data_IF_603600899202
#
_entry.id   IF_603600899202
#
_cell.length_a   1.000
_cell.length_b   1.000
_cell.length_c   1.000
_cell.angle_alpha   90.00
_cell.angle_beta   90.00
_cell.angle_gamma   90.00
#
_symmetry.space_group_name_H-M   'P 1'
#
loop_
_entity.id
_entity.type
_entity.pdbx_description
1 polymer ?
#
# COMPACT_ATOMS: atom_id res chain seq x y z
N UNK A 1 -28.52 -1.20 2.25
CA UNK A 1 -28.17 -1.24 3.65
C UNK A 1 -26.78 -1.92 3.61
N UNK A 2 -26.03 -0.64 3.88
CA UNK A 2 -24.36 -1.24 3.38
C UNK A 2 -23.83 -1.94 4.37
N UNK A 3 -23.47 -3.21 4.43
CA UNK A 3 -22.24 -3.81 5.12
C UNK A 3 -22.04 -2.59 6.05
N UNK A 4 -22.05 -2.75 7.80
CA UNK A 4 -20.66 -2.22 8.43
C UNK A 4 -19.46 -2.43 7.97
N UNK A 5 -18.98 -1.46 7.26
CA UNK A 5 -17.68 -2.29 5.94
C UNK A 5 -16.59 -2.09 7.70
N UNK A 6 -15.63 -2.93 7.41
CA UNK A 6 -14.39 -3.06 8.49
C UNK A 6 -13.56 -2.11 8.07
N UNK A 7 -13.59 -1.61 9.60
CA UNK A 7 -12.67 0.24 9.37
C UNK A 7 -11.45 -0.35 10.34
N UNK A 8 -10.54 1.07 9.98
CA UNK A 8 -9.67 0.83 11.58
C UNK A 8 -10.13 0.93 12.97
N UNK A 9 -11.54 1.92 13.14
CA UNK A 9 -12.04 1.38 14.64
C UNK A 9 -12.40 0.66 14.99
N UNK A 10 -12.67 -0.42 13.68
CA UNK A 10 -12.65 -2.22 14.48
C UNK A 10 -11.87 -3.08 14.51
N UNK A 11 -10.62 -1.92 14.57
CA UNK A 11 -9.19 -3.00 14.26
C UNK A 11 -8.64 -2.94 15.80
N UNK A 12 -8.48 -4.25 16.64
CA UNK A 12 -7.71 -3.97 18.00
C UNK A 12 -6.45 -4.21 18.03
N UNK A 13 -5.73 -2.67 17.75
CA UNK A 13 -4.18 -2.52 18.10
C UNK A 13 -3.70 -3.68 18.72
N UNK A 14 -2.59 -4.37 18.55
CA UNK A 14 -2.32 -5.54 19.31
C UNK A 14 -1.16 -4.92 20.15
N UNK A 15 -0.05 -5.78 20.93
CA UNK A 15 1.02 -5.54 21.57
C UNK A 15 2.69 -5.45 20.43
N UNK A 16 1.96 -6.30 19.24
CA UNK A 16 2.96 -6.48 18.28
C UNK A 16 3.05 -5.01 17.51
N UNK A 17 1.96 -4.94 17.37
CA UNK A 17 1.28 -3.41 16.15
C UNK A 17 2.73 -2.56 17.10
N UNK A 18 2.46 -2.32 18.34
CA UNK A 18 2.66 -1.42 19.06
C UNK A 18 4.54 -1.83 19.33
N UNK A 19 5.26 -3.00 19.26
CA UNK A 19 6.53 -2.95 19.28
C UNK A 19 7.44 -2.76 17.52
N UNK A 20 6.48 -3.22 16.78
CA UNK A 20 6.75 -3.00 15.22
C UNK A 20 6.92 -0.85 15.23
N UNK A 21 8.36 -0.60 14.53
CA UNK A 21 8.17 1.30 14.20
C UNK A 21 6.76 1.03 13.32
N UNK A 22 6.16 1.80 13.25
CA UNK A 22 4.96 1.91 12.48
C UNK A 22 4.06 3.06 13.55
N UNK A 23 4.52 4.07 12.97
CA UNK A 23 4.32 5.34 13.45
C UNK A 23 3.18 6.51 12.85
N UNK A 24 2.65 5.52 11.93
CA UNK A 24 1.29 5.86 10.98
C UNK A 24 0.04 5.25 11.91
N UNK A 25 0.71 3.59 12.57
CA UNK A 25 -0.74 3.10 13.31
C UNK A 25 -1.05 3.83 15.08
N UNK A 26 0.54 4.25 15.53
CA UNK A 26 1.01 4.56 16.46
C UNK A 26 -0.21 6.41 16.78
N UNK A 27 0.15 7.02 15.51
CA UNK A 27 -0.39 7.91 15.97
C UNK A 27 -2.23 7.86 15.14
N UNK A 28 -2.48 6.81 14.35
CA UNK A 28 -3.71 6.96 14.36
C UNK A 28 -4.49 6.27 15.87
N UNK A 29 -3.35 5.50 16.50
CA UNK A 29 -4.21 5.04 17.99
C UNK A 29 -4.43 5.94 19.21
N UNK A 30 -3.06 6.67 18.83
CA UNK A 30 -3.38 7.96 19.55
C UNK A 30 -4.32 9.43 19.53
N UNK A 31 -4.82 9.31 18.60
CA UNK A 31 -6.05 10.49 17.87
C UNK A 31 -7.10 9.49 18.37
N UNK A 32 -7.16 7.97 18.18
CA UNK A 32 -8.21 7.82 18.27
C UNK A 32 -8.92 7.17 20.37
N UNK A 33 -7.52 7.24 20.74
CA UNK A 33 -7.39 6.94 22.27
C UNK A 33 -7.69 8.12 22.96
N UNK A 34 -7.26 9.61 22.77
CA UNK A 34 -6.80 10.94 23.29
C UNK A 34 -9.45 11.06 22.99
N UNK A 35 -9.86 11.35 22.00
CA UNK A 35 -11.19 10.71 21.68
C UNK A 35 -12.30 9.72 21.76
N UNK A 36 -12.05 9.06 23.14
CA UNK A 36 -12.43 7.76 23.47
C UNK A 36 -13.69 8.11 23.53
N UNK A 37 -14.37 9.79 24.31
CA UNK A 37 -15.41 9.40 24.56
C UNK A 37 -16.64 10.14 23.40
N UNK A 38 -15.80 10.46 22.17
CA UNK A 38 -16.42 10.50 20.84
C UNK A 38 -17.25 9.38 20.50
N UNK A 39 -19.00 9.56 20.12
CA UNK A 39 -19.25 8.54 19.19
C UNK A 39 -18.53 8.27 18.34
N UNK A 40 -18.84 7.20 17.36
CA UNK A 40 -18.15 6.05 16.41
C UNK A 40 -18.39 7.18 15.17
N UNK A 41 -19.67 7.52 14.76
CA UNK A 41 -19.92 8.47 13.68
C UNK A 41 -18.94 10.08 13.99
N UNK A 42 -18.24 10.21 15.38
CA UNK A 42 -17.81 11.61 15.40
C UNK A 42 -15.99 11.18 15.21
N UNK A 43 -16.01 10.23 15.68
CA UNK A 43 -14.57 9.61 15.44
C UNK A 43 -14.44 9.09 14.13
N UNK A 44 -14.91 9.03 13.18
CA UNK A 44 -15.24 8.67 11.67
C UNK A 44 -15.02 10.05 10.96
N UNK A 45 -16.10 11.26 11.39
CA UNK A 45 -15.90 12.31 10.78
C UNK A 45 -14.45 12.87 11.27
N UNK A 46 -14.05 12.72 12.30
CA UNK A 46 -12.16 13.27 12.91
C UNK A 46 -11.21 12.55 12.10
N UNK A 47 -11.32 11.51 12.21
CA UNK A 47 -10.48 10.45 11.29
C UNK A 47 -10.41 10.90 9.80
N UNK A 48 -11.24 11.16 9.34
CA UNK A 48 -11.20 11.87 7.77
C UNK A 48 -10.70 13.30 7.54
N UNK A 49 -10.42 13.83 8.75
CA UNK A 49 -10.06 15.07 8.45
C UNK A 49 -8.13 15.01 8.82
N UNK A 50 -8.33 14.00 9.15
CA UNK A 50 -6.89 13.67 9.30
C UNK A 50 -6.11 13.15 8.02
N UNK A 51 -7.04 12.42 7.55
CA UNK A 51 -6.52 11.23 6.39
C UNK A 51 -5.44 11.77 5.41
N UNK A 52 -5.70 13.31 4.71
CA UNK A 52 -4.89 13.43 3.56
C UNK A 52 -3.66 13.83 4.42
N UNK A 53 -3.30 14.07 5.98
CA UNK A 53 -1.91 14.58 6.37
C UNK A 53 -1.15 12.93 6.56
N UNK A 54 -2.38 11.93 7.07
CA UNK A 54 -1.81 10.89 6.89
C UNK A 54 -0.99 10.14 5.96
N UNK A 55 -1.55 10.65 4.72
CA UNK A 55 -1.51 9.48 3.18
C UNK A 55 0.00 10.33 2.60
N UNK A 56 0.07 11.98 3.13
CA UNK A 56 0.81 13.01 2.31
C UNK A 56 2.69 11.87 3.41
N UNK A 57 2.07 11.87 4.73
CA UNK A 57 2.86 11.54 5.72
C UNK A 57 4.02 10.14 5.25
N UNK A 58 2.62 9.43 5.15
CA UNK A 58 2.89 7.51 5.29
C UNK A 58 2.59 6.76 3.88
N UNK A 59 1.45 6.65 3.53
CA UNK A 59 0.46 6.05 2.69
C UNK A 59 -0.35 5.77 2.61
N UNK A 60 -1.33 5.36 1.23
CA UNK A 60 -2.77 5.08 1.01
C UNK A 60 -3.63 4.32 2.18
N UNK A 61 -2.57 3.06 2.20
CA UNK A 61 -3.65 1.95 2.83
C UNK A 61 -2.80 2.16 4.40
N UNK A 62 -3.17 2.13 5.37
CA UNK A 62 -2.66 1.94 6.46
C UNK A 62 -2.07 -0.09 7.11
N UNK A 63 -1.22 0.20 7.17
CA UNK A 63 -0.57 -0.94 7.61
C UNK A 63 -0.52 -1.47 8.84
N UNK A 64 -1.00 -2.60 8.92
CA UNK A 64 -1.04 -3.18 10.23
C UNK A 64 -0.75 -4.67 10.46
N UNK A 65 -0.25 -4.99 11.09
CA UNK A 65 0.83 -6.22 11.94
C UNK A 65 0.33 -7.49 11.51
N UNK A 66 -1.00 -7.40 11.17
CA UNK A 66 -1.21 -8.59 10.72
C UNK A 66 -1.36 -8.88 9.27
N UNK A 67 -1.65 -7.77 8.43
CA UNK A 67 -1.74 -7.57 7.14
C UNK A 67 -0.08 -7.81 6.96
N UNK A 68 0.72 -7.03 7.13
CA UNK A 68 2.45 -6.85 7.87
C UNK A 68 2.85 -8.21 7.26
N UNK A 69 2.31 -9.43 8.52
CA UNK A 69 2.90 -10.65 8.54
C UNK A 69 2.42 -11.56 6.87
N UNK A 70 0.95 -11.48 6.89
CA UNK A 70 0.13 -11.69 5.69
C UNK A 70 1.62 -11.56 4.59
N UNK A 71 1.79 -10.15 4.15
CA UNK A 71 2.97 -9.80 3.09
C UNK A 71 4.22 -9.94 3.26
N UNK A 72 4.48 -10.47 4.43
CA UNK A 72 6.21 -10.56 4.79
C UNK A 72 6.00 -12.15 4.48
N UNK A 73 5.15 -13.19 4.74
CA UNK A 73 5.11 -14.27 4.48
C UNK A 73 5.67 -14.51 2.33
N UNK A 74 5.55 -13.75 1.85
CA UNK A 74 6.07 -13.95 0.50
C UNK A 74 7.24 -13.27 -0.12
N UNK A 75 8.52 -12.96 0.99
CA UNK A 75 9.13 -12.59 0.99
C UNK A 75 10.33 -13.69 0.05
N UNK A 76 11.20 -13.38 -0.79
CA UNK A 76 11.67 -11.83 -1.25
C UNK A 76 10.50 -10.71 -2.24
N UNK A 77 10.67 -9.12 -1.85
CA UNK A 77 9.78 -8.91 -2.23
C UNK A 77 10.21 -7.77 -3.47
N UNK A 78 9.78 -7.35 -4.48
CA UNK A 78 9.45 -5.73 -4.85
C UNK A 78 8.84 -4.95 -5.10
N UNK A 79 8.48 -3.88 -4.50
CA UNK A 79 7.30 -3.08 -4.44
C UNK A 79 7.76 -1.96 -5.67
N UNK A 80 6.43 -1.75 -6.75
CA UNK A 80 6.63 -1.09 -7.61
C UNK A 80 5.85 -0.08 -7.22
N UNK A 81 5.77 1.30 -7.64
CA UNK A 81 5.15 2.41 -6.76
C UNK A 81 4.97 2.59 -5.88
N UNK A 82 6.12 2.54 -4.88
CA UNK A 82 6.46 2.62 -3.60
C UNK A 82 6.29 4.15 -2.60
N UNK A 83 6.11 5.35 -2.93
CA UNK A 83 5.84 6.25 -3.13
C UNK A 83 6.93 6.93 -2.10
N UNK A 84 6.15 6.89 -1.12
CA UNK A 84 6.96 7.32 0.45
C UNK A 84 8.17 6.04 1.02
N UNK A 85 7.81 5.00 0.39
CA UNK A 85 8.52 3.78 0.71
C UNK A 85 8.12 3.10 2.34
N UNK A 86 6.53 3.72 2.77
CA UNK A 86 6.62 3.21 3.98
C UNK A 86 6.06 2.00 3.99
N UNK A 87 5.24 0.94 3.32
CA UNK A 87 5.36 -0.56 3.48
C UNK A 87 6.37 -1.08 3.04
N UNK A 88 8.07 -0.65 2.61
CA UNK A 88 8.92 -1.19 2.32
C UNK A 88 9.80 -1.20 3.37
N UNK A 89 9.42 0.00 4.40
CA UNK A 89 9.94 0.32 5.50
C UNK A 89 9.40 -0.50 6.36
N UNK A 90 8.11 -0.48 6.84
CA UNK A 90 7.64 -1.75 7.50
C UNK A 90 7.77 -3.12 7.49
N UNK A 91 8.30 -3.38 6.23
CA UNK A 91 8.17 -4.96 5.83
C UNK A 91 10.03 -4.94 6.29
N UNK A 92 10.60 -4.17 5.88
CA UNK A 92 12.23 -4.60 6.22
C UNK A 92 12.56 -4.36 7.54
N UNK A 93 12.00 -3.64 8.50
CA UNK A 93 11.58 -4.05 9.80
C UNK A 93 11.37 -5.19 10.77
N UNK A 94 10.70 -5.88 9.54
CA UNK A 94 10.08 -7.06 9.88
C UNK A 94 11.37 -8.23 9.48
N UNK A 95 12.60 -7.68 8.99
CA UNK A 95 13.55 -8.69 8.46
C UNK A 95 13.33 -9.27 6.72
N UNK A 96 12.15 -8.78 6.21
CA UNK A 96 11.68 -9.18 4.68
C UNK A 96 12.94 -8.67 3.87
N UNK A 97 13.39 -8.87 2.95
CA UNK A 97 14.04 -8.78 1.86
C UNK A 97 13.30 -7.83 0.87
N UNK A 98 13.26 -6.14 0.89
CA UNK A 98 12.33 -5.87 -0.31
C UNK A 98 13.39 -4.85 -1.08
N UNK A 99 12.93 -4.76 -2.58
CA UNK A 99 13.28 -3.47 -2.65
C UNK A 99 12.19 -2.48 -3.37
N UNK A 100 12.54 -1.26 -3.29
CA UNK A 100 11.18 -0.76 -4.01
C UNK A 100 11.64 0.70 -4.91
N UNK A 101 11.10 0.45 -5.79
CA UNK A 101 10.72 1.68 -7.03
C UNK A 101 9.85 1.84 -6.91
N UNK A 102 10.17 3.33 -7.23
CA UNK A 102 9.30 4.54 -7.49
C UNK A 102 9.61 5.30 -8.87
N UNK A 103 8.51 6.16 -9.16
CA UNK A 103 8.96 7.14 -10.86
C UNK A 103 9.60 8.58 -9.98
N UNK A 104 9.08 9.19 -8.72
CA UNK A 104 9.24 10.17 -8.31
C UNK A 104 9.07 9.89 -7.36
N UNK A 105 10.30 9.09 -6.47
CA UNK A 105 10.64 9.54 -5.08
C UNK A 105 10.65 10.35 -4.14
N UNK A 106 10.17 10.99 -2.80
CA UNK A 106 10.36 11.96 -2.22
C UNK A 106 12.29 12.35 -2.37
N UNK A 107 12.52 13.47 -2.28
CA UNK A 107 13.75 14.10 -2.16
C UNK A 107 14.57 14.03 -3.04
N UNK A 108 14.06 12.89 -4.11
CA UNK A 108 15.61 12.79 -5.23
C UNK A 108 14.99 14.01 -6.41
N UNK A 109 14.61 15.06 -6.25
CA UNK A 109 14.41 16.24 -7.11
C UNK A 109 15.21 17.78 -6.93
N UNK A 110 15.74 17.91 -7.47
CA UNK A 110 16.89 19.56 -7.70
C UNK A 110 15.65 20.87 -7.06
N UNK A 111 16.18 21.38 -5.64
CA UNK A 111 15.23 22.44 -5.17
C UNK A 111 15.03 23.30 -6.45
N UNK A 112 15.36 23.37 -7.65
CA UNK A 112 15.13 24.11 -8.86
C UNK A 112 14.08 23.43 -9.55
N UNK A 113 13.66 22.24 -9.28
CA UNK A 113 12.71 21.25 -10.45
C UNK A 113 11.58 21.16 -8.92
N UNK A 114 11.57 21.54 -7.95
CA UNK A 114 10.09 21.51 -7.30
C UNK A 114 8.76 20.84 -7.68
N UNK A 115 8.52 21.70 -8.34
CA UNK A 115 7.25 20.89 -9.94
C UNK A 115 7.31 19.65 -10.18
N UNK A 116 8.63 19.36 -10.92
CA UNK A 116 8.65 17.88 -10.82
C UNK A 116 9.06 16.72 -9.70
N UNK A 117 8.43 16.79 -8.78
CA UNK A 117 8.22 16.51 -7.32
C UNK A 117 7.69 15.40 -7.36
N UNK A 118 7.72 14.51 -6.29
CA UNK A 118 7.00 13.86 -5.49
C UNK A 118 5.48 14.72 -5.28
N UNK A 119 4.17 14.48 -5.79
CA UNK A 119 3.04 15.37 -5.54
C UNK A 119 2.57 14.84 -4.73
N UNK A 120 2.34 13.73 -3.76
CA UNK A 120 1.71 12.86 -2.93
C UNK A 120 2.37 12.60 -1.57
N UNK A 121 4.05 12.88 -1.48
CA UNK A 121 4.74 12.54 -0.15
C UNK A 121 5.31 13.27 0.27
N UNK A 122 5.94 13.58 0.92
CA UNK A 122 7.13 15.00 2.00
C UNK A 122 8.74 14.44 2.08
N UNK A 123 8.48 12.92 2.69
CA UNK A 123 9.63 12.45 2.46
C UNK A 123 9.62 10.97 2.72
N UNK A 124 10.82 10.12 2.74
CA UNK A 124 11.31 8.78 2.06
C UNK A 124 11.02 8.03 3.58
N UNK A 125 10.41 6.65 3.61
CA UNK A 125 10.60 5.88 5.01
C UNK A 125 11.21 4.50 4.91
N UNK A 126 12.00 5.14 3.52
CA UNK A 126 12.95 3.72 3.26
C UNK A 126 14.24 4.12 2.18
N UNK A 127 15.06 3.31 1.82
CA UNK A 127 15.47 3.50 0.20
C UNK A 127 14.55 2.82 -0.52
N UNK A 128 14.38 4.07 -1.66
CA UNK A 128 13.15 3.99 -2.73
C UNK A 128 14.46 4.10 -3.70
N UNK A 129 14.38 3.13 -5.06
CA UNK A 129 14.96 3.49 -6.17
C UNK A 129 14.12 4.12 -7.09
N UNK A 130 14.71 5.19 -7.68
CA UNK A 130 14.05 6.16 -9.13
C UNK A 130 14.49 4.35 -10.07
N UNK A 131 12.96 4.45 -10.42
CA UNK A 131 13.14 3.38 -11.86
C UNK A 131 11.23 3.84 -11.78
N UNK A 132 11.05 2.50 -13.11
CA UNK A 132 9.26 2.63 -13.54
C UNK A 132 8.76 1.12 -13.33
N UNK A 133 7.39 1.52 -14.07
CA UNK A 133 6.94 0.09 -14.12
C UNK A 133 7.40 -1.13 -14.73
N UNK A 134 8.50 -1.13 -15.69
CA UNK A 134 9.70 -1.71 -16.27
C UNK A 134 10.65 -2.32 -15.55
N UNK A 135 10.99 -1.74 -14.16
CA UNK A 135 11.81 -2.19 -13.44
C UNK A 135 11.31 -3.44 -12.14
N UNK A 136 10.05 -3.28 -12.03
CA UNK A 136 9.11 -5.09 -12.11
C UNK A 136 9.91 -6.41 -12.63
N UNK A 137 10.21 -5.97 -14.09
CA UNK A 137 10.96 -7.33 -14.87
C UNK A 137 12.26 -7.82 -14.63
N UNK A 138 12.82 -7.08 -13.69
CA UNK A 138 14.61 -7.26 -12.87
C UNK A 138 14.22 -8.02 -12.16
N UNK A 139 13.40 -8.29 -11.59
CA UNK A 139 12.73 -9.08 -10.16
C UNK A 139 12.20 -10.63 -9.73
N UNK A 140 11.97 -11.23 -11.28
CA UNK A 140 10.79 -12.30 -11.17
C UNK A 140 10.65 -13.42 -10.07
N UNK A 141 11.87 -13.23 -9.87
CA UNK A 141 12.14 -14.26 -8.33
C UNK A 141 11.53 -13.60 -7.56
N UNK A 142 10.94 -12.57 -7.06
CA UNK A 142 10.73 -11.98 -5.83
C UNK A 142 9.01 -12.07 -6.10
N UNK A 143 8.21 -11.61 -4.85
CA UNK A 143 6.83 -11.65 -4.96
C UNK A 143 6.80 -9.92 -5.56
N UNK A 144 5.71 -9.91 -6.40
CA UNK A 144 6.15 -8.31 -6.75
C UNK A 144 4.21 -7.65 -5.71
N UNK A 145 4.78 -6.46 -5.54
CA UNK A 145 4.03 -5.74 -4.55
C UNK A 145 3.65 -4.39 -5.05
N UNK A 146 2.49 -4.25 -5.13
CA UNK A 146 1.29 -2.79 -5.50
C UNK A 146 0.36 -2.66 -4.31
N UNK A 147 0.58 -1.48 -3.70
CA UNK A 147 -0.29 -1.14 -2.51
C UNK A 147 -0.42 0.51 -3.47
N UNK A 148 -2.02 0.46 -3.48
CA UNK A 148 -2.92 1.65 -3.92
C UNK A 148 -1.80 2.08 -5.35
N UNK A 149 -1.78 1.19 -6.50
CA UNK A 149 -1.24 1.95 -8.07
C UNK A 149 -2.29 3.18 -7.92
N UNK A 150 -1.91 3.73 -8.56
CA UNK A 150 -2.64 4.95 -9.14
C UNK A 150 -4.09 5.08 -10.30
N UNK A 151 -4.46 5.54 -9.99
CA UNK A 151 -6.18 5.57 -10.08
C UNK A 151 -6.31 6.22 -11.99
N UNK A 152 -6.72 5.45 -12.68
CA UNK A 152 -6.66 5.72 -14.45
C UNK A 152 -5.83 5.68 -14.71
N UNK A 153 -4.27 4.79 -14.27
CA UNK A 153 -2.68 5.17 -14.81
C UNK A 153 -2.27 3.37 -15.49
N UNK A 154 -1.49 3.39 -16.17
CA UNK A 154 -1.21 2.03 -16.56
C UNK A 154 0.09 1.76 -15.83
N UNK A 155 0.46 2.52 -15.05
CA UNK A 155 1.61 1.86 -14.38
C UNK A 155 1.22 0.33 -13.79
N UNK A 156 0.58 0.47 -13.40
CA UNK A 156 -0.14 -1.35 -12.62
C UNK A 156 0.36 -2.29 -13.40
N UNK A 157 -0.89 -2.07 -14.95
CA UNK A 157 -1.14 -3.00 -16.38
C UNK A 157 0.61 -2.98 -16.26
N UNK A 158 1.08 -2.10 -16.84
CA UNK A 158 2.67 -2.15 -17.33
C UNK A 158 3.72 -3.03 -16.36
N UNK A 159 3.42 -2.88 -15.12
CA UNK A 159 4.29 -3.33 -14.34
C UNK A 159 3.76 -4.73 -14.14
N UNK A 160 2.90 -5.26 -14.11
CA UNK A 160 2.41 -6.90 -14.26
C UNK A 160 2.53 -7.28 -15.25
N UNK A 161 2.43 -7.01 -16.55
CA UNK A 161 2.53 -7.55 -17.71
C UNK A 161 4.18 -7.82 -17.58
N UNK A 162 5.08 -6.23 -17.43
CA UNK A 162 6.68 -6.76 -17.34
C UNK A 162 7.28 -7.71 -16.48
N UNK A 163 6.91 -8.02 -15.34
CA UNK A 163 7.04 -8.65 -14.39
C UNK A 163 7.01 -10.13 -14.59
N UNK A 164 5.30 -10.19 -15.22
CA UNK A 164 4.63 -11.57 -15.93
C UNK A 164 5.55 -12.28 -16.77
N UNK A 165 6.42 -11.33 -18.41
CA UNK A 165 6.80 -11.81 -18.97
C UNK A 165 8.38 -12.17 -18.68
N UNK A 166 8.83 -11.66 -17.61
CA UNK A 166 9.74 -11.83 -16.96
C UNK A 166 10.09 -13.50 -16.00
N UNK A 167 8.82 -13.89 -16.38
CA UNK A 167 8.51 -15.05 -15.53
C UNK A 167 8.28 -15.08 -13.64
N UNK A 168 7.92 -13.65 -13.48
CA UNK A 168 7.34 -13.44 -12.42
C UNK A 168 6.27 -14.42 -11.97
N UNK A 169 5.74 -14.49 -10.42
CA UNK A 169 4.79 -15.84 -9.83
C UNK A 169 3.59 -15.29 -9.49
N UNK A 170 3.98 -14.45 -8.33
CA UNK A 170 3.15 -13.91 -7.82
C UNK A 170 3.24 -12.45 -7.36
N UNK A 171 1.55 -11.99 -7.26
CA UNK A 171 1.39 -10.95 -7.63
C UNK A 171 0.79 -10.80 -5.73
N UNK A 172 1.02 -9.67 -4.92
CA UNK A 172 0.26 -9.31 -4.18
C UNK A 172 -0.19 -7.74 -4.40
N UNK A 173 -1.52 -7.94 -4.56
CA UNK A 173 -2.11 -5.91 -4.87
C UNK A 173 -3.02 -6.06 -3.63
N UNK A 174 -2.75 -4.53 -3.66
CA UNK A 174 -3.69 -3.95 -2.54
C UNK A 174 -4.51 -2.50 -2.89
N UNK A 175 -5.88 -2.36 -2.83
CA UNK A 175 -6.44 -1.40 -3.05
C UNK A 175 -7.93 -1.93 -3.27
N UNK A 176 -8.58 -1.54 -3.90
CA UNK A 176 -9.83 -1.46 -4.19
C UNK A 176 -10.48 -2.37 -5.30
N UNK A 177 -10.81 -3.86 -5.10
CA UNK A 177 -11.48 -4.41 -6.16
C UNK A 177 -12.10 -3.95 -7.59
N UNK A 178 -12.25 -2.46 -7.79
CA UNK A 178 -13.13 -2.06 -8.20
C UNK A 178 -12.07 -1.27 -9.55
N UNK A 179 -12.56 -1.42 -10.85
CA UNK A 179 -11.81 -1.20 -12.57
C UNK A 179 -11.70 0.42 -12.10
N UNK A 180 -12.50 1.42 -11.40
CA UNK A 180 -12.10 2.67 -11.36
C UNK A 180 -11.71 3.34 -10.01
N UNK A 181 -10.80 2.41 -9.18
CA UNK A 181 -10.66 3.17 -8.17
C UNK A 181 -8.59 2.51 -7.89
N UNK A 182 -7.90 1.87 -7.84
CA UNK A 182 -6.34 1.72 -7.70
C UNK A 182 -6.10 0.82 -8.97
N UNK A 183 -5.19 1.38 -9.98
CA UNK A 183 -5.10 0.95 -10.94
C UNK A 183 -6.24 1.53 -12.53
N UNK A 184 -6.01 1.35 -13.61
CA UNK A 184 -6.94 1.26 -15.04
C UNK A 184 -7.83 -0.08 -15.20
N UNK A 185 -8.20 0.26 -16.22
CA UNK A 185 -9.03 -1.15 -16.98
C UNK A 185 -8.32 -2.47 -17.11
N UNK A 186 -7.41 -1.94 -17.69
CA UNK A 186 -6.34 -3.16 -18.38
C UNK A 186 -5.94 -3.94 -17.26
N UNK A 187 -4.99 -3.19 -16.16
CA UNK A 187 -4.99 -3.57 -15.18
C UNK A 187 -5.77 -4.80 -14.80
N UNK A 188 -7.23 -4.18 -14.22
CA UNK A 188 -7.99 -5.34 -14.09
C UNK A 188 -8.60 -6.52 -14.89
N UNK A 189 -8.82 -6.08 -16.08
CA UNK A 189 -8.82 -7.13 -17.40
C UNK A 189 -8.01 -8.42 -16.92
N UNK A 190 -6.71 -7.73 -16.60
CA UNK A 190 -5.59 -8.68 -16.72
C UNK A 190 -5.73 -9.60 -15.21
N UNK A 191 -5.74 -9.51 -14.82
CA UNK A 191 -6.06 -9.48 -13.31
C UNK A 191 -7.20 -10.53 -12.85
N UNK A 192 -8.17 -10.50 -13.91
CA UNK A 192 -9.16 -11.52 -13.86
C UNK A 192 -8.87 -12.55 -14.43
N UNK A 193 -7.55 -12.94 -15.38
CA UNK A 193 -7.35 -14.04 -15.82
C UNK A 193 -6.39 -14.40 -15.14
N UNK A 194 -6.17 -14.59 -13.83
CA UNK A 194 -5.30 -14.84 -12.64
C UNK A 194 -5.77 -15.47 -11.54
N UNK A 195 -5.23 -16.53 -11.13
CA UNK A 195 -5.93 -17.25 -9.87
C UNK A 195 -5.81 -16.85 -8.82
N UNK A 196 -6.83 -15.87 -7.75
CA UNK A 196 -6.68 -15.45 -7.27
C UNK A 196 -6.25 -16.32 -5.76
N UNK A 197 -5.27 -16.35 -5.41
CA UNK A 197 -4.86 -17.81 -4.01
C UNK A 197 -5.54 -16.82 -2.64
N UNK A 198 -5.85 -16.29 -2.47
CA UNK A 198 -6.06 -15.23 -1.19
C UNK A 198 -6.46 -14.16 -0.97
N UNK A 199 -7.69 -13.63 -0.29
CA UNK A 199 -8.30 -12.33 0.12
C UNK A 199 -8.59 -11.95 1.51
N UNK A 200 -7.95 -11.38 1.42
CA UNK A 200 -8.34 -10.38 3.06
C UNK A 200 -8.55 -8.85 3.26
N UNK A 201 -10.09 -8.86 3.54
CA UNK A 201 -10.58 -7.71 3.86
C UNK A 201 -9.79 -6.80 4.61
N UNK A 202 -9.18 -5.36 4.50
CA UNK A 202 -9.01 -4.91 5.50
C UNK A 202 -9.64 -4.09 6.11
N UNK A 203 -8.99 -3.39 7.37
CA UNK A 203 -9.13 -2.63 8.39
C UNK A 203 -8.60 -1.16 7.66
N UNK A 204 -9.81 -0.94 6.94
CA UNK A 204 -9.10 0.81 6.09
C UNK A 204 -9.61 1.68 7.22
N UNK A 205 -9.14 2.87 6.35
CA UNK A 205 -10.07 4.28 6.19
C UNK A 205 -11.38 4.06 6.30
N UNK A 206 -12.29 4.78 7.00
CA UNK A 206 -13.17 4.95 7.01
C UNK A 206 -14.08 5.17 5.45
N UNK A 207 -14.85 4.58 4.47
CA UNK A 207 -14.91 4.80 3.65
C UNK A 207 -14.39 4.41 2.30
N UNK A 208 -13.33 3.77 2.98
CA UNK A 208 -12.46 3.51 1.44
C UNK A 208 -12.80 2.29 1.79
N UNK A 209 -12.63 0.88 0.61
CA UNK A 209 -13.15 -0.14 0.44
C UNK A 209 -11.96 -0.88 0.08
N UNK A 210 -11.11 -2.01 0.40
CA UNK A 210 -9.71 -1.97 -0.14
C UNK A 210 -9.74 -3.36 0.44
N UNK A 211 -8.66 -3.98 -0.04
CA UNK A 211 -8.42 -5.53 0.24
C UNK A 211 -7.10 -6.01 -0.24
N UNK A 212 -6.38 -6.66 0.99
CA UNK A 212 -5.08 -7.21 0.27
C UNK A 212 -5.47 -8.49 -0.90
N UNK A 213 -5.22 -8.49 -2.19
CA UNK A 213 -5.23 -9.94 -2.38
C UNK A 213 -3.74 -10.29 -3.45
N UNK A 214 -3.86 -11.47 -3.37
CA UNK A 214 -2.89 -12.56 -3.77
C UNK A 214 -3.01 -13.10 -4.87
N UNK A 215 -2.16 -13.29 -6.17
CA UNK A 215 -2.62 -13.99 -6.89
C UNK A 215 -1.48 -14.61 -8.17
N UNK A 216 -1.30 -16.09 -8.10
CA UNK A 216 -0.90 -16.73 -8.61
C UNK A 216 -1.14 -16.55 -10.25
N UNK A 217 0.45 -16.08 -11.17
CA UNK A 217 0.85 -15.96 -12.19
C UNK A 217 0.77 -17.16 -13.69
N UNK A 218 0.85 -17.68 -12.90
CA UNK A 218 1.37 -19.13 -13.26
C UNK A 218 0.11 -20.43 -13.52
#
# INVERSE_FOLDING_TARGET
MISPEQTILDYKISDDDMKLFNPYLKNLKKIIDENSNLEKGELVSLLLTHRNDFVTEFCFTIPYYDVLVKTASYSPIVEIGAGSGYWAGCLSKMGVDVIAYDSHPPGAHSPWEWFKGNPWFDDSWYHILKGDESDAAHHPDRTLLMAWPMPMNPMAYNALCSYKNAGGKTLIFIGDPHPASSGDEHFYKMLYEFKEIETVNLYSWPGIKEKLLIYSLV
#
